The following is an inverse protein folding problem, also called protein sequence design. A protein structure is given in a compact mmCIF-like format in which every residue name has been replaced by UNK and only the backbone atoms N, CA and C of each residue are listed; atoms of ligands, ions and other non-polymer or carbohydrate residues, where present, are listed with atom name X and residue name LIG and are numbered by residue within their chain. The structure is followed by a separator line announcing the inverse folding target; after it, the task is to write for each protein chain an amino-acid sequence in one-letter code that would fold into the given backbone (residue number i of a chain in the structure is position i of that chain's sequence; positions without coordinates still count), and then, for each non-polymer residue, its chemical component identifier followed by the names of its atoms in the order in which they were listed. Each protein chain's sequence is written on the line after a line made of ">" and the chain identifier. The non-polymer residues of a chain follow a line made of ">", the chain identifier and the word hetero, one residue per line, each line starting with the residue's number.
data_IF_577660605270
#
_entry.id   IF_577660605270
#
_cell.length_a   1.000
_cell.length_b   1.000
_cell.length_c   1.000
_cell.angle_alpha   90.00
_cell.angle_beta   90.00
_cell.angle_gamma   90.00
#
_symmetry.space_group_name_H-M   'P 1'
#
loop_
_entity.id
_entity.type
_entity.pdbx_description
1 polymer ?
#
# COMPACT_ATOMS: atom_id res chain seq x y z
N UNK A 1 8.04 20.99 17.56
CA UNK A 1 6.74 21.67 16.46
C UNK A 1 5.69 21.21 17.55
N UNK A 2 5.63 20.42 18.21
CA UNK A 2 4.38 20.00 19.62
C UNK A 2 4.13 21.13 20.66
N UNK A 3 5.32 21.93 21.05
CA UNK A 3 5.21 22.59 22.28
C UNK A 3 5.00 24.16 21.32
N UNK A 4 4.93 24.34 20.18
CA UNK A 4 4.51 25.77 19.34
C UNK A 4 2.96 25.32 19.19
N UNK A 5 2.07 24.43 18.91
CA UNK A 5 0.89 23.91 19.31
C UNK A 5 -0.09 24.54 20.42
N UNK A 6 0.80 23.90 21.67
CA UNK A 6 0.03 24.64 22.80
C UNK A 6 0.21 25.56 23.07
N UNK A 7 0.78 26.53 22.89
CA UNK A 7 0.96 27.64 23.10
C UNK A 7 -0.07 29.05 22.12
N UNK A 8 -0.14 28.23 21.10
CA UNK A 8 -1.52 28.68 20.06
C UNK A 8 -2.87 28.70 20.76
N UNK A 9 -2.69 28.03 21.31
CA UNK A 9 -4.61 27.25 22.06
C UNK A 9 -4.26 27.69 23.18
N UNK A 10 -3.67 27.76 24.04
CA UNK A 10 -3.79 28.51 25.66
C UNK A 10 -4.17 30.12 25.33
N UNK A 11 -3.31 30.82 23.86
CA UNK A 11 -4.36 31.93 24.03
C UNK A 11 -5.51 32.19 23.18
N UNK A 12 -6.11 31.15 22.62
CA UNK A 12 -7.23 31.04 21.83
C UNK A 12 -8.26 30.17 22.70
N UNK A 13 -9.15 30.54 23.49
CA UNK A 13 -9.90 29.46 24.34
C UNK A 13 -10.86 28.17 23.35
N UNK A 14 -9.77 27.92 22.81
CA UNK A 14 -10.55 26.26 21.59
C UNK A 14 -10.34 25.58 22.30
N UNK A 15 -9.77 25.45 23.48
CA UNK A 15 -9.80 24.12 23.96
C UNK A 15 -10.76 23.06 24.22
N UNK A 16 -12.01 23.50 24.57
CA UNK A 16 -13.20 22.97 24.57
C UNK A 16 -13.81 23.05 23.51
N UNK A 17 -13.37 23.28 22.62
CA UNK A 17 -14.19 22.77 21.10
C UNK A 17 -13.37 22.15 20.11
N UNK A 18 -11.81 21.69 21.00
CA UNK A 18 -11.18 20.64 20.12
C UNK A 18 -11.46 19.12 21.20
N UNK A 19 -11.82 19.22 22.57
CA UNK A 19 -11.79 18.03 23.05
C UNK A 19 -13.55 17.71 23.00
N UNK A 20 -14.43 18.34 22.82
CA UNK A 20 -15.63 17.95 21.89
C UNK A 20 -15.72 17.54 20.32
N UNK A 21 -14.81 17.98 19.29
CA UNK A 21 -14.67 17.48 18.03
C UNK A 21 -14.00 16.17 18.16
N UNK A 22 -12.95 15.76 19.40
CA UNK A 22 -12.01 14.59 19.29
C UNK A 22 -13.35 14.11 19.91
N UNK A 23 -14.20 14.07 20.99
CA UNK A 23 -14.94 13.18 21.69
C UNK A 23 -15.95 12.58 20.32
N UNK A 24 -16.63 13.63 19.76
CA UNK A 24 -17.56 13.28 18.96
C UNK A 24 -17.20 12.01 17.64
N UNK A 25 -15.45 12.62 17.32
CA UNK A 25 -14.59 11.48 16.34
C UNK A 25 -14.52 9.94 17.36
N UNK A 26 -14.72 10.14 18.36
CA UNK A 26 -14.01 8.78 18.84
C UNK A 26 -15.51 8.34 19.05
N UNK A 27 -16.79 8.48 19.49
CA UNK A 27 -17.92 8.19 19.40
C UNK A 27 -18.67 7.56 17.75
N UNK A 28 -17.81 8.23 16.69
CA UNK A 28 -17.89 8.04 15.42
C UNK A 28 -16.89 6.36 14.98
N UNK A 29 -16.00 6.96 15.75
CA UNK A 29 -14.67 5.54 15.53
C UNK A 29 -15.57 4.29 16.56
N UNK A 30 -16.24 4.59 17.66
CA UNK A 30 -17.02 3.16 18.17
C UNK A 30 -18.33 3.07 17.54
N UNK A 31 -18.93 3.49 16.52
CA UNK A 31 -20.28 3.26 15.29
C UNK A 31 -18.89 2.73 14.36
N UNK A 32 -17.96 2.75 13.59
CA UNK A 32 -17.82 2.18 12.78
C UNK A 32 -17.07 0.66 13.14
N UNK A 33 -16.42 0.51 14.07
CA UNK A 33 -15.62 -0.70 15.08
C UNK A 33 -17.07 -1.58 15.40
N UNK A 34 -18.35 -1.13 15.74
CA UNK A 34 -19.62 -2.18 15.78
C UNK A 34 -20.34 -2.36 14.71
N UNK A 35 -19.89 -1.38 13.89
CA UNK A 35 -20.28 -1.68 12.62
C UNK A 35 -19.15 -3.06 11.80
N UNK A 36 -18.15 -2.48 12.01
CA UNK A 36 -16.92 -3.69 11.89
C UNK A 36 -17.34 -5.20 12.52
N UNK A 37 -17.55 -5.12 13.49
CA UNK A 37 -18.27 -6.12 14.39
C UNK A 37 -19.33 -6.92 13.60
N UNK A 38 -20.12 -6.07 13.32
CA UNK A 38 -21.88 -6.80 12.91
C UNK A 38 -20.62 -7.56 11.37
N UNK A 39 -20.31 -6.78 10.87
CA UNK A 39 -20.08 -7.63 9.50
C UNK A 39 -18.94 -8.60 9.72
N UNK A 40 -17.89 -8.26 10.23
CA UNK A 40 -16.80 -9.30 10.68
C UNK A 40 -17.28 -10.69 11.80
N UNK A 41 -18.06 -11.58 11.33
CA UNK A 41 -18.38 -12.30 12.55
C UNK A 41 -17.25 -13.21 13.25
N UNK A 42 -16.19 -12.95 13.11
CA UNK A 42 -15.01 -14.21 13.63
C UNK A 42 -14.09 -12.64 14.33
N UNK A 43 -14.17 -13.00 15.96
CA UNK A 43 -13.75 -12.69 16.81
C UNK A 43 -14.10 -11.23 17.63
N UNK A 44 -15.18 -11.94 18.11
CA UNK A 44 -16.24 -11.01 18.66
C UNK A 44 -15.80 -10.55 20.19
N UNK A 45 -14.92 -11.50 20.87
CA UNK A 45 -14.72 -10.65 22.15
C UNK A 45 -13.34 -9.69 22.33
N UNK A 46 -12.47 -9.77 21.22
CA UNK A 46 -11.48 -8.57 21.41
C UNK A 46 -12.12 -7.59 20.54
N UNK A 47 -12.43 -7.07 19.25
CA UNK A 47 -13.20 -6.44 19.31
C UNK A 47 -14.35 -5.74 19.83
N UNK A 48 -14.89 -6.69 20.80
CA UNK A 48 -15.77 -6.37 21.81
C UNK A 48 -15.33 -5.34 22.72
N UNK A 49 -13.83 -5.49 23.36
CA UNK A 49 -13.32 -5.59 24.05
C UNK A 49 -12.24 -4.05 24.19
N UNK A 50 -12.29 -3.84 23.07
CA UNK A 50 -11.31 -2.79 22.33
C UNK A 50 -12.73 -1.82 21.96
N UNK A 51 -14.26 -2.32 21.66
CA UNK A 51 -14.90 -1.49 21.52
C UNK A 51 -15.57 -0.46 23.63
N UNK A 52 -14.97 -1.45 24.04
CA UNK A 52 -15.92 -1.40 25.60
C UNK A 52 -14.66 -0.46 26.13
N UNK A 53 -13.62 -0.72 26.04
CA UNK A 53 -12.55 0.57 26.36
C UNK A 53 -12.32 2.04 25.36
N UNK A 54 -12.97 2.06 24.12
CA UNK A 54 -13.31 3.26 23.30
C UNK A 54 -14.09 4.14 23.68
N UNK A 55 -15.36 2.98 24.19
CA UNK A 55 -16.74 3.60 24.74
C UNK A 55 -16.52 4.32 26.26
N UNK A 56 -15.83 3.76 27.04
CA UNK A 56 -15.13 3.85 28.01
C UNK A 56 -14.85 5.39 28.58
N UNK A 57 -13.37 5.63 27.57
CA UNK A 57 -12.58 6.55 27.55
C UNK A 57 -13.30 7.86 26.24
N UNK A 58 -14.28 7.71 25.92
CA UNK A 58 -15.41 8.59 25.34
C UNK A 58 -16.35 9.64 26.52
N UNK A 59 -16.49 8.46 27.14
CA UNK A 59 -17.36 8.54 28.05
C UNK A 59 -16.72 9.79 29.06
N UNK A 60 -15.87 9.30 29.54
CA UNK A 60 -14.48 9.52 30.48
C UNK A 60 -13.98 11.22 29.57
N UNK A 61 -13.79 11.24 28.54
CA UNK A 61 -13.37 12.68 27.66
C UNK A 61 -14.70 13.52 28.15
N UNK A 62 -15.82 13.05 27.58
CA UNK A 62 -17.34 14.26 27.55
C UNK A 62 -17.27 14.33 29.41
N UNK A 63 -16.94 13.78 30.17
CA UNK A 63 -17.43 14.17 31.92
C UNK A 63 -16.32 14.98 32.49
N UNK A 64 -14.86 14.73 31.61
CA UNK A 64 -14.27 15.06 31.72
C UNK A 64 -13.89 17.37 31.37
N UNK A 65 -14.36 17.19 30.23
CA UNK A 65 -15.08 18.23 29.18
C UNK A 65 -15.28 19.62 30.57
N UNK A 66 -15.26 19.40 31.88
CA UNK A 66 -15.93 20.44 32.45
C UNK A 66 -14.63 20.68 33.47
N UNK A 67 -13.61 20.31 33.36
CA UNK A 67 -12.44 21.08 34.26
C UNK A 67 -10.72 21.16 33.58
N UNK A 68 -9.91 21.61 34.36
CA UNK A 68 -8.92 22.53 33.43
C UNK A 68 -7.83 21.75 32.82
N UNK A 69 -7.94 22.14 30.90
CA UNK A 69 -6.81 22.77 30.39
C UNK A 69 -5.58 22.20 30.48
N UNK A 70 -4.94 21.41 31.15
CA UNK A 70 -3.38 20.28 31.36
C UNK A 70 -3.52 19.41 30.81
N UNK A 71 -4.52 18.66 31.01
CA UNK A 71 -4.15 17.26 31.17
C UNK A 71 -4.98 16.76 29.02
N UNK A 72 -6.06 17.43 28.38
CA UNK A 72 -6.77 17.25 27.83
C UNK A 72 -5.74 16.96 26.30
N UNK A 73 -4.97 17.79 26.35
CA UNK A 73 -4.25 17.40 24.61
C UNK A 73 -3.22 16.60 24.96
N UNK A 74 -2.83 16.06 26.02
CA UNK A 74 -1.36 15.05 26.47
C UNK A 74 -2.70 13.75 26.39
N UNK A 75 -3.61 13.64 27.22
CA UNK A 75 -4.61 12.86 27.05
C UNK A 75 -5.33 12.23 25.47
N UNK A 76 -5.51 13.21 24.91
CA UNK A 76 -6.12 13.08 23.28
C UNK A 76 -4.65 12.72 22.45
N UNK A 77 -3.35 13.19 22.83
CA UNK A 77 -2.13 12.83 22.05
C UNK A 77 -2.01 11.03 22.31
N UNK A 78 -2.34 10.40 23.82
CA UNK A 78 -1.53 9.41 24.26
C UNK A 78 -3.04 8.30 23.91
N UNK A 79 -4.10 8.94 23.53
CA UNK A 79 -5.90 7.82 23.05
C UNK A 79 -5.57 7.66 21.34
N UNK A 80 -4.88 8.94 20.77
CA UNK A 80 -4.83 8.98 19.54
C UNK A 80 -3.18 7.41 19.15
N UNK A 81 -2.22 7.70 19.85
CA UNK A 81 -1.24 6.91 19.98
C UNK A 81 -1.59 5.38 20.43
N UNK A 82 -2.19 5.51 21.40
CA UNK A 82 -3.07 3.90 21.72
C UNK A 82 -3.84 3.32 20.15
N UNK A 83 -4.86 4.21 19.89
CA UNK A 83 -6.01 3.88 18.76
C UNK A 83 -4.99 3.17 17.31
N UNK A 84 -3.54 4.16 17.16
CA UNK A 84 -2.60 3.83 16.35
C UNK A 84 -2.31 2.62 16.81
N UNK A 85 -1.86 2.30 17.34
CA UNK A 85 -1.25 1.23 18.32
C UNK A 85 -2.04 -0.27 17.96
N UNK A 86 -3.32 -0.05 18.06
CA UNK A 86 -4.52 -1.35 18.28
C UNK A 86 -4.74 -1.38 17.03
N UNK A 87 -4.37 -0.20 16.02
CA UNK A 87 -4.89 -0.24 14.96
C UNK A 87 -3.54 -1.26 14.19
N UNK A 88 -2.23 -0.85 14.40
CA UNK A 88 -1.35 -1.76 14.01
C UNK A 88 -1.30 -3.31 14.73
N UNK A 89 -1.74 -3.15 15.55
CA UNK A 89 -2.10 -4.59 15.79
C UNK A 89 -2.52 -5.85 15.03
N UNK A 90 -4.09 -5.22 14.84
CA UNK A 90 -4.87 -5.41 14.10
C UNK A 90 -4.78 -5.63 13.03
N UNK A 91 -4.01 -4.59 11.95
CA UNK A 91 -3.61 -4.63 10.91
C UNK A 91 -2.37 -6.01 10.84
N UNK A 92 -1.70 -6.07 11.75
CA UNK A 92 -0.22 -7.09 11.97
C UNK A 92 -1.20 -8.30 12.09
N UNK A 93 -2.52 -8.39 12.97
CA UNK A 93 -2.81 -9.97 13.31
C UNK A 93 -3.76 -10.63 12.02
N UNK A 94 -3.82 -9.49 11.01
CA UNK A 94 -4.83 -9.72 9.61
C UNK A 94 -3.88 -10.12 8.62
N UNK A 95 -2.92 -9.97 8.82
CA UNK A 95 -1.70 -10.02 7.93
C UNK A 95 -0.92 -11.63 7.86
N UNK A 96 -0.76 -11.65 9.37
CA UNK A 96 -0.22 -13.40 9.75
C UNK A 96 -0.69 -14.28 9.25
N UNK A 97 -2.27 -14.33 8.30
CA UNK A 97 -3.01 -15.29 7.88
C UNK A 97 -2.25 -15.63 6.52
N UNK A 98 -1.89 -16.82 6.55
CA UNK A 98 -1.70 -17.37 5.20
C UNK A 98 -2.46 -16.90 4.08
N UNK A 99 -2.49 -16.08 3.42
CA UNK A 99 -2.64 -15.83 2.25
C UNK A 99 -3.19 -17.17 1.78
N UNK A 100 -4.43 -17.23 1.43
CA UNK A 100 -4.84 -18.81 0.45
C UNK A 100 -4.36 -17.79 -0.75
N UNK A 101 -3.91 -18.50 -1.54
CA UNK A 101 -3.62 -17.83 -3.14
C UNK A 101 -5.01 -17.35 -3.32
N UNK A 102 -5.56 -16.45 -3.64
CA UNK A 102 -6.55 -15.63 -3.89
C UNK A 102 -6.90 -16.62 -5.58
N UNK A 103 -8.19 -17.36 -6.15
CA UNK A 103 -7.97 -17.92 -7.37
C UNK A 103 -8.29 -16.81 -7.98
N UNK A 104 -7.56 -16.57 -8.76
CA UNK A 104 -7.21 -15.04 -9.86
C UNK A 104 -8.11 -15.11 -11.05
N UNK A 105 -9.36 -15.67 -10.49
CA UNK A 105 -10.83 -15.45 -11.26
C UNK A 105 -11.29 -13.95 -10.86
N UNK A 106 -10.50 -13.29 -11.13
CA UNK A 106 -11.23 -11.76 -11.39
C UNK A 106 -11.17 -11.62 -12.53
N UNK A 107 -12.57 -11.90 -13.83
CA UNK A 107 -12.37 -12.00 -15.12
C UNK A 107 -13.62 -10.78 -14.83
N UNK A 108 -13.90 -10.04 -15.06
CA UNK A 108 -14.61 -8.56 -14.83
C UNK A 108 -15.82 -9.81 -16.17
N UNK A 109 -16.62 -9.32 -15.90
CA UNK A 109 -17.91 -10.25 -16.70
C UNK A 109 -17.54 -9.47 -18.23
N UNK A 110 -17.40 -9.85 -18.98
CA UNK A 110 -16.77 -10.12 -20.50
C UNK A 110 -17.52 -9.88 -21.30
N UNK A 111 -19.07 -9.90 -21.27
CA UNK A 111 -20.34 -9.67 -22.19
C UNK A 111 -20.46 -8.49 -22.44
N UNK A 112 -20.09 -7.05 -21.69
CA UNK A 112 -20.81 -6.28 -22.06
C UNK A 112 -19.40 -5.12 -22.54
N UNK A 113 -18.24 -5.25 -22.45
CA UNK A 113 -17.41 -4.65 -22.70
C UNK A 113 -17.02 -5.42 -24.16
N UNK A 114 -17.39 -4.76 -25.82
CA UNK A 114 -16.82 -5.21 -26.50
C UNK A 114 -15.22 -5.34 -27.46
N UNK A 115 -14.71 -6.41 -27.57
CA UNK A 115 -13.56 -6.96 -28.37
C UNK A 115 -12.06 -6.34 -28.07
N UNK A 116 -11.92 -5.02 -27.26
CA UNK A 116 -10.63 -4.58 -27.19
C UNK A 116 -9.97 -4.44 -25.96
N UNK A 117 -10.46 -5.44 -25.08
CA UNK A 117 -9.69 -5.50 -23.81
C UNK A 117 -8.95 -6.40 -23.58
N UNK A 118 -6.87 -5.75 -23.30
CA UNK A 118 -6.11 -6.72 -23.63
C UNK A 118 -5.91 -7.64 -21.66
N UNK A 119 -5.49 -8.63 -21.16
CA UNK A 119 -5.68 -8.53 -20.27
C UNK A 119 -4.10 -9.09 -19.37
N UNK A 120 -3.78 -7.94 -18.40
CA UNK A 120 -2.44 -7.50 -18.05
C UNK A 120 -2.47 -8.56 -16.89
N UNK A 121 -1.23 -9.45 -16.48
CA UNK A 121 -0.37 -9.72 -15.51
C UNK A 121 0.68 -9.26 -14.53
N UNK A 122 0.25 -8.76 -13.46
CA UNK A 122 1.49 -8.14 -12.78
C UNK A 122 1.94 -9.17 -11.40
N UNK A 123 3.59 -9.54 -11.87
CA UNK A 123 4.08 -10.87 -10.86
C UNK A 123 5.15 -9.93 -9.78
N UNK A 124 4.51 -10.10 -8.52
CA UNK A 124 5.29 -9.90 -7.70
C UNK A 124 6.34 -11.03 -6.78
N UNK A 125 7.64 -10.99 -6.88
CA UNK A 125 8.87 -11.27 -6.00
C UNK A 125 8.58 -10.54 -4.79
N UNK A 126 7.74 -11.25 -3.79
CA UNK A 126 8.78 -10.22 -2.05
C UNK A 126 9.39 -10.91 -1.47
N UNK A 127 9.98 -9.78 -0.65
CA UNK A 127 10.82 -10.62 -0.36
C UNK A 127 10.91 -11.18 0.89
N UNK A 128 9.84 -11.36 1.53
CA UNK A 128 9.43 -12.35 2.58
C UNK A 128 9.67 -13.49 2.51
N UNK A 129 9.47 -13.77 1.03
CA UNK A 129 8.78 -15.20 0.50
C UNK A 129 9.92 -15.88 0.10
N UNK A 130 10.94 -15.29 -0.35
CA UNK A 130 11.71 -16.10 -1.75
C UNK A 130 12.37 -17.62 -0.36
N UNK A 131 11.40 -18.56 -1.27
CA UNK A 131 11.36 -19.81 -0.80
C UNK A 131 12.01 -20.94 -0.10
N UNK A 132 13.32 -20.23 0.84
CA UNK A 132 14.06 -21.71 1.30
C UNK A 132 15.07 -20.70 2.44
N UNK A 133 14.89 -19.45 2.89
CA UNK A 133 15.46 -19.03 4.08
C UNK A 133 14.80 -18.86 5.44
N UNK A 134 14.84 -19.55 6.50
CA UNK A 134 14.85 -18.76 8.08
C UNK A 134 15.15 -17.10 7.66
N UNK A 135 14.26 -16.22 7.21
CA UNK A 135 14.53 -15.34 7.31
C UNK A 135 13.98 -14.40 8.75
N UNK A 136 15.00 -13.64 8.86
CA UNK A 136 14.13 -12.44 10.12
C UNK A 136 13.34 -11.77 9.85
N UNK A 137 12.20 -11.77 9.53
CA UNK A 137 11.41 -10.78 8.77
C UNK A 137 11.26 -9.96 10.19
N UNK A 138 11.67 -8.63 10.39
CA UNK A 138 10.86 -7.83 10.71
C UNK A 138 9.17 -7.70 10.19
N UNK A 139 8.83 -7.89 10.29
CA UNK A 139 6.64 -7.65 9.80
C UNK A 139 6.51 -6.83 8.62
N UNK A 140 7.07 -5.35 9.30
CA UNK A 140 6.60 -4.25 8.52
C UNK A 140 7.87 -3.79 7.37
N UNK A 141 9.17 -4.09 7.91
CA UNK A 141 10.09 -3.91 6.87
C UNK A 141 10.45 -4.69 6.02
N UNK A 142 10.73 -6.23 6.07
CA UNK A 142 10.56 -7.07 5.31
C UNK A 142 9.86 -7.48 4.18
N UNK A 143 8.36 -6.85 4.07
CA UNK A 143 7.57 -6.98 2.83
C UNK A 143 8.11 -5.56 2.21
N UNK A 144 8.17 -4.55 2.46
CA UNK A 144 8.38 -3.16 1.87
C UNK A 144 9.77 -2.65 1.55
N UNK A 145 10.86 -3.22 1.79
CA UNK A 145 12.05 -2.86 1.68
C UNK A 145 13.22 -3.78 1.61
N UNK A 146 13.50 -4.60 2.45
CA UNK A 146 14.37 -5.58 1.94
C UNK A 146 13.97 -6.74 2.84
N UNK A 147 14.46 -8.32 2.75
CA UNK A 147 14.62 -9.06 4.20
C UNK A 147 15.96 -9.47 4.13
N UNK A 148 16.76 -9.61 5.30
CA UNK A 148 17.59 -10.46 5.49
C UNK A 148 17.89 -11.68 5.58
N UNK A 149 18.33 -12.35 4.61
CA UNK A 149 18.39 -13.81 4.57
C UNK A 149 19.73 -14.44 6.01
N UNK A 150 19.94 -14.76 7.16
CA UNK A 150 20.86 -15.34 7.80
C UNK A 150 21.46 -16.57 6.75
N UNK A 151 20.86 -17.45 6.37
CA UNK A 151 21.62 -18.64 5.58
C UNK A 151 22.37 -18.29 4.32
N UNK A 152 21.88 -17.02 3.67
CA UNK A 152 22.76 -16.69 2.73
C UNK A 152 23.48 -15.36 2.78
N UNK A 153 22.98 -14.91 3.93
CA UNK A 153 23.84 -13.78 4.54
C UNK A 153 23.75 -12.64 4.00
N UNK A 154 22.85 -12.53 2.99
CA UNK A 154 22.25 -11.41 1.68
C UNK A 154 21.01 -10.53 2.35
N UNK A 155 21.47 -9.52 1.22
CA UNK A 155 19.69 -8.50 1.45
C UNK A 155 19.04 -9.11 0.56
N UNK A 156 17.99 -9.36 0.42
CA UNK A 156 16.46 -9.68 -0.88
C UNK A 156 16.07 -8.48 -0.81
N UNK A 157 16.20 -7.89 -1.66
CA UNK A 157 14.97 -6.99 -2.66
C UNK A 157 14.04 -7.84 -3.13
N UNK A 158 12.90 -7.28 -2.78
CA UNK A 158 11.87 -7.80 -3.89
C UNK A 158 11.78 -6.95 -5.39
N UNK A 159 10.31 -7.82 -6.47
CA UNK A 159 10.64 -7.26 -7.83
C UNK A 159 9.07 -7.53 -8.30
N UNK A 160 9.06 -6.14 -8.90
CA UNK A 160 7.75 -6.48 -9.76
C UNK A 160 7.64 -6.35 -10.89
N UNK A 161 6.92 -6.94 -12.02
CA UNK A 161 6.55 -6.67 -13.47
C UNK A 161 5.46 -6.99 -14.10
N UNK A 162 5.54 -6.24 -14.85
CA UNK A 162 3.98 -6.15 -15.98
C UNK A 162 4.39 -6.76 -17.38
N UNK A 163 3.04 -7.91 -17.26
CA UNK A 163 3.16 -8.82 -18.35
C UNK A 163 1.64 -8.28 -19.18
N UNK A 164 2.21 -8.20 -20.59
CA UNK A 164 0.99 -8.01 -21.53
C UNK A 164 1.01 -9.49 -22.43
N UNK A 165 0.21 -9.21 -23.41
CA UNK A 165 0.68 -10.06 -24.83
C UNK A 165 1.59 -9.39 -25.56
N UNK A 166 1.73 -8.36 -25.93
CA UNK A 166 2.33 -7.47 -26.48
C UNK A 166 3.69 -7.39 -25.89
N UNK A 167 3.68 -7.31 -24.51
CA UNK A 167 5.48 -6.92 -23.78
C UNK A 167 5.27 -7.15 -22.44
N UNK A 168 6.66 -7.18 -21.91
CA UNK A 168 6.98 -7.66 -20.49
C UNK A 168 8.10 -6.08 -20.09
N UNK A 169 7.53 -6.07 -19.32
CA UNK A 169 8.16 -4.76 -18.67
C UNK A 169 8.94 -4.97 -16.87
N UNK A 170 10.02 -4.97 -16.78
CA UNK A 170 11.35 -5.38 -15.80
C UNK A 170 12.56 -4.71 -15.84
N UNK A 171 12.64 -3.90 -15.17
CA UNK A 171 13.93 -2.70 -15.37
C UNK A 171 14.78 -3.74 -13.84
N UNK A 172 16.08 -3.66 -14.46
CA UNK A 172 17.22 -3.53 -13.47
C UNK A 172 18.13 -2.83 -13.46
N UNK A 173 19.31 -2.10 -12.95
CA UNK A 173 20.28 -1.52 -12.45
C UNK A 173 20.82 -2.63 -13.28
N UNK A 174 22.26 -2.13 -14.00
CA UNK A 174 23.30 -2.60 -15.35
C UNK A 174 24.19 -3.53 -13.76
N UNK A 175 24.82 -4.72 -14.53
CA UNK A 175 25.51 -5.18 -13.78
C UNK A 175 26.66 -4.54 -13.03
N UNK A 176 27.20 -3.55 -13.98
CA UNK A 176 28.38 -3.00 -13.66
C UNK A 176 27.85 -1.80 -12.21
N UNK A 177 26.64 -1.56 -12.35
CA UNK A 177 26.40 -0.83 -11.34
C UNK A 177 26.96 -1.08 -9.88
N UNK A 178 27.07 -0.31 -9.01
CA UNK A 178 26.88 -0.52 -7.31
C UNK A 178 25.52 -1.36 -6.89
N UNK A 179 24.82 -0.69 -7.38
CA UNK A 179 23.13 -1.14 -7.41
C UNK A 179 22.96 -2.73 -7.70
N UNK A 180 23.79 -3.43 -8.32
CA UNK A 180 23.33 -4.44 -8.99
C UNK A 180 23.33 -5.28 -7.83
N UNK A 181 22.53 -6.15 -8.17
CA UNK A 181 21.95 -6.88 -6.78
C UNK A 181 23.08 -7.85 -6.38
N UNK A 182 24.31 -8.34 -7.15
CA UNK A 182 25.52 -9.10 -6.74
C UNK A 182 26.58 -8.07 -5.91
N UNK A 183 26.27 -7.10 -6.04
CA UNK A 183 27.29 -5.89 -5.18
C UNK A 183 27.16 -5.37 -3.87
N UNK A 184 25.85 -6.16 -3.26
CA UNK A 184 25.40 -6.45 -1.78
C UNK A 184 25.71 -4.54 -0.83
N UNK A 185 24.92 -3.60 -1.77
CA UNK A 185 24.95 -2.51 -1.07
C UNK A 185 24.67 -2.03 0.25
N UNK A 186 25.36 -1.42 0.65
CA UNK A 186 25.16 -0.85 2.34
C UNK A 186 24.43 -0.01 2.83
N UNK A 187 23.88 0.28 3.81
CA UNK A 187 22.63 1.07 4.15
C UNK A 187 23.23 2.70 3.82
N UNK A 188 24.90 2.74 4.22
CA UNK A 188 25.31 4.29 3.67
C UNK A 188 25.54 4.56 2.25
N UNK A 189 25.70 3.49 0.99
CA UNK A 189 25.71 3.26 -0.02
C UNK A 189 24.13 4.17 -0.81
N UNK A 190 22.74 3.16 -0.06
CA UNK A 190 21.95 3.57 -0.35
C UNK A 190 21.13 5.11 -0.39
N UNK A 191 21.68 5.86 0.80
CA UNK A 191 21.30 6.86 1.78
C UNK A 191 21.63 7.73 0.34
N UNK A 192 23.05 8.34 -0.03
CA UNK A 192 23.57 8.65 -1.32
C UNK A 192 23.07 8.47 -2.05
N UNK A 193 22.27 7.93 -3.05
CA UNK A 193 21.68 7.75 -3.99
C UNK A 193 20.76 8.19 -4.66
N UNK A 194 20.08 9.09 -3.48
CA UNK A 194 18.73 10.13 -3.74
C UNK A 194 18.65 10.41 -5.36
N UNK A 195 19.41 10.74 -6.11
CA UNK A 195 19.53 11.79 -7.08
C UNK A 195 20.54 10.78 -8.68
N UNK A 196 20.97 9.59 -8.26
CA UNK A 196 21.38 9.08 -9.14
C UNK A 196 20.71 8.64 -10.24
N UNK A 197 21.32 8.75 -11.58
CA UNK A 197 20.93 7.21 -12.46
C UNK A 197 22.07 7.12 -12.92
N UNK A 198 21.58 5.23 -13.00
CA UNK A 198 22.72 4.49 -13.44
C UNK A 198 22.50 4.17 -14.85
N UNK A 199 23.52 3.16 -15.34
CA UNK A 199 22.43 2.45 -16.77
C UNK A 199 21.72 1.52 -16.09
N UNK A 200 20.43 0.93 -16.49
CA UNK A 200 19.65 -0.29 -16.50
C UNK A 200 19.35 -0.94 -17.65
N UNK A 201 19.05 -2.04 -17.32
CA UNK A 201 18.43 -3.35 -18.39
C UNK A 201 16.97 -3.33 -18.59
N UNK A 202 16.61 -3.57 -19.46
CA UNK A 202 15.35 -4.34 -19.63
C UNK A 202 15.60 -5.81 -19.96
N UNK A 203 14.84 -6.70 -18.75
CA UNK A 203 14.73 -7.94 -18.75
C UNK A 203 13.55 -8.51 -19.23
N UNK A 204 13.88 -10.00 -19.72
CA UNK A 204 12.90 -10.91 -20.20
C UNK A 204 12.29 -11.72 -18.80
N UNK A 205 10.84 -12.39 -19.08
CA UNK A 205 10.20 -13.07 -18.20
C UNK A 205 11.25 -14.11 -17.68
N UNK A 206 11.90 -15.09 -19.07
CA UNK A 206 12.60 -16.16 -18.65
C UNK A 206 13.74 -15.91 -17.83
N UNK A 207 14.52 -14.66 -17.78
CA UNK A 207 15.82 -14.18 -17.29
C UNK A 207 14.65 -14.02 -15.56
N UNK A 208 13.49 -13.39 -15.57
CA UNK A 208 13.10 -13.44 -13.78
C UNK A 208 12.83 -14.53 -13.35
N UNK A 209 12.00 -15.36 -14.40
CA UNK A 209 12.13 -17.06 -14.06
C UNK A 209 13.72 -17.74 -13.77
N UNK A 210 14.27 -17.35 -14.05
CA UNK A 210 15.29 -18.22 -13.88
C UNK A 210 16.11 -17.88 -12.98
N UNK A 211 16.03 -16.26 -12.37
CA UNK A 211 16.99 -15.34 -11.19
C UNK A 211 16.25 -15.50 -9.87
N UNK A 212 14.46 -15.83 -9.90
CA UNK A 212 13.87 -15.69 -8.92
C UNK A 212 13.26 -16.80 -8.52
N UNK A 213 12.83 -17.30 -9.35
CA UNK A 213 11.79 -18.66 -9.14
C UNK A 213 10.45 -18.04 -9.78
N UNK A 214 9.50 -18.88 -9.51
CA UNK A 214 8.15 -18.59 -9.99
C UNK A 214 7.67 -17.65 -9.11
N UNK A 215 6.92 -16.77 -9.55
CA UNK A 215 6.78 -15.06 -8.95
C UNK A 215 5.50 -15.92 -7.77
N UNK A 216 5.32 -15.26 -6.36
CA UNK A 216 4.76 -15.30 -5.28
C UNK A 216 3.04 -14.82 -5.54
N UNK A 217 2.80 -13.50 -6.00
CA UNK A 217 1.77 -13.36 -6.22
C UNK A 217 1.36 -12.75 -7.83
N UNK A 218 0.09 -13.22 -8.54
CA UNK A 218 -0.21 -12.77 -9.89
C UNK A 218 -1.26 -11.82 -9.64
N UNK A 219 -1.44 -10.84 -10.32
CA UNK A 219 -2.67 -9.83 -9.89
C UNK A 219 -3.06 -9.79 -11.51
N UNK A 220 -3.91 -10.09 -12.21
CA UNK A 220 -4.80 -9.91 -13.01
C UNK A 220 -5.44 -8.48 -13.54
N UNK A 221 -5.35 -7.86 -14.56
CA UNK A 221 -5.84 -6.85 -14.09
C UNK A 221 -6.64 -6.41 -15.90
N UNK A 222 -7.89 -5.76 -16.35
CA UNK A 222 -8.38 -5.54 -17.33
C UNK A 222 -7.68 -4.42 -18.16
N UNK A 223 -7.00 -4.40 -18.98
CA UNK A 223 -6.65 -3.43 -19.90
C UNK A 223 -7.44 -2.57 -20.58
N UNK A 224 -8.08 -1.34 -20.94
CA UNK A 224 -9.28 -0.96 -21.02
C UNK A 224 -8.84 -0.58 -22.65
N UNK A 225 -7.59 0.22 -22.54
CA UNK A 225 -7.14 0.87 -24.33
C UNK A 225 -5.66 0.45 -24.42
N UNK A 226 -5.87 -1.22 -25.10
CA UNK A 226 -4.17 -1.51 -25.15
C UNK A 226 -3.28 -0.94 -26.10
N UNK A 227 -3.73 -0.27 -27.16
CA UNK A 227 -3.17 0.34 -28.14
C UNK A 227 -2.30 1.92 -27.28
N UNK A 228 -2.96 2.47 -26.35
CA UNK A 228 -2.60 3.30 -25.72
C UNK A 228 -1.25 3.01 -24.85
N UNK A 229 -1.83 1.49 -23.55
CA UNK A 229 -0.64 1.54 -23.24
C UNK A 229 0.59 0.86 -23.84
N UNK A 230 0.77 0.63 -25.15
CA UNK A 230 1.57 -0.31 -25.73
C UNK A 230 2.57 1.70 -25.90
N UNK A 231 1.87 2.18 -26.82
CA UNK A 231 2.16 3.67 -26.91
C UNK A 231 3.07 4.39 -25.70
N UNK A 232 2.37 4.18 -23.98
CA UNK A 232 3.09 4.74 -23.06
C UNK A 232 4.36 3.69 -22.93
N UNK A 233 4.38 1.94 -23.42
CA UNK A 233 5.37 1.68 -22.94
C UNK A 233 6.17 1.85 -23.71
N UNK A 234 6.25 2.08 -24.83
CA UNK A 234 7.04 2.87 -26.00
C UNK A 234 8.34 3.65 -25.76
N UNK A 235 7.49 4.88 -25.09
CA UNK A 235 7.80 6.09 -24.61
C UNK A 235 8.35 5.56 -23.10
N UNK A 236 8.42 5.06 -22.11
CA UNK A 236 9.20 4.57 -21.32
C UNK A 236 10.23 4.00 -21.43
N UNK A 237 9.99 2.37 -22.85
CA UNK A 237 11.27 1.73 -22.64
C UNK A 237 12.36 2.67 -24.02
N UNK A 238 12.25 3.49 -23.88
CA UNK A 238 13.46 4.25 -25.02
C UNK A 238 14.09 5.27 -23.93
N UNK A 239 14.27 5.54 -22.36
CA UNK A 239 14.72 5.62 -21.34
C UNK A 239 15.01 4.38 -20.47
N UNK A 240 16.41 4.04 -20.85
CA UNK A 240 16.92 2.81 -19.66
C UNK A 240 17.62 3.24 -18.58
N UNK A 241 17.64 4.01 -18.05
CA UNK A 241 18.08 5.00 -16.91
C UNK A 241 17.53 3.88 -15.55
N UNK A 242 18.04 3.94 -14.45
CA UNK A 242 17.61 3.25 -13.56
C UNK A 242 17.98 3.95 -12.34
N UNK A 243 16.61 4.04 -11.54
CA UNK A 243 16.92 5.04 -10.25
C UNK A 243 16.10 4.05 -9.33
N UNK A 244 16.87 3.74 -7.99
CA UNK A 244 16.38 3.62 -6.74
C UNK A 244 14.82 4.27 -6.90
N UNK A 245 15.14 5.67 -6.86
CA UNK A 245 13.98 6.59 -6.26
C UNK A 245 12.81 6.95 -6.86
N UNK A 246 13.00 6.96 -8.36
CA UNK A 246 12.51 7.90 -9.55
C UNK A 246 12.35 6.96 -10.87
N UNK A 247 12.89 6.10 -11.04
CA UNK A 247 12.61 4.86 -11.78
C UNK A 247 13.68 3.45 -11.77
N UNK A 248 12.34 2.31 -10.94
CA UNK A 248 12.62 1.01 -10.52
C UNK A 248 11.58 0.40 -11.19
N UNK A 249 11.81 -0.76 -10.87
CA UNK A 249 10.85 -1.82 -11.56
C UNK A 249 8.79 -1.55 -10.88
N UNK A 250 9.07 -1.11 -9.59
CA UNK A 250 7.99 -1.03 -9.28
C UNK A 250 7.67 0.18 -9.33
N UNK A 251 8.14 1.71 -10.09
CA UNK A 251 7.55 2.63 -10.79
C UNK A 251 6.83 2.79 -11.59
N UNK A 252 7.91 1.59 -12.69
CA UNK A 252 7.30 1.23 -13.97
C UNK A 252 5.89 0.91 -14.01
N UNK A 253 6.34 -0.53 -13.10
CA UNK A 253 4.94 -1.48 -12.57
C UNK A 253 3.36 -0.45 -12.23
N UNK A 254 3.50 0.45 -11.52
CA UNK A 254 2.57 1.17 -10.88
C UNK A 254 2.36 2.56 -11.98
N UNK A 255 3.26 2.89 -13.26
CA UNK A 255 2.46 3.91 -13.81
C UNK A 255 2.04 3.03 -15.20
N UNK A 256 2.31 1.81 -15.65
CA UNK A 256 1.75 0.96 -16.33
C UNK A 256 0.51 0.79 -16.37
N UNK A 257 0.29 0.18 -14.95
CA UNK A 257 -1.02 -0.24 -14.48
C UNK A 257 -1.94 0.89 -13.88
N UNK A 258 -1.44 1.99 -14.30
CA UNK A 258 -2.56 3.49 -13.53
C UNK A 258 -3.23 3.78 -15.12
N UNK A 259 -2.29 3.54 -16.03
CA UNK A 259 -2.60 3.34 -17.82
C UNK A 259 -3.91 2.67 -18.05
N UNK A 260 -3.32 1.46 -17.35
CA UNK A 260 -4.77 0.26 -17.88
C UNK A 260 -6.29 0.77 -17.23
N UNK A 261 -5.97 1.19 -15.75
CA UNK A 261 -7.56 1.82 -15.40
C UNK A 261 -7.89 2.92 -15.39
N UNK A 262 -7.33 3.37 -16.07
CA UNK A 262 -7.63 5.40 -16.73
C UNK A 262 -8.87 5.38 -17.08
N UNK A 263 -9.30 4.47 -18.00
CA UNK A 263 -10.44 4.72 -18.70
C UNK A 263 -11.79 3.78 -18.19
N UNK A 264 -11.58 3.04 -17.35
CA UNK A 264 -12.34 2.17 -16.48
C UNK A 264 -13.45 2.26 -15.22
N UNK A 265 -12.92 3.80 -15.48
CA UNK A 265 -14.01 4.76 -14.25
C UNK A 265 -15.04 5.71 -15.38
N UNK A 266 -14.50 5.44 -16.70
CA UNK A 266 -15.63 7.19 -17.67
C UNK A 266 -17.19 6.68 -17.33
N UNK A 267 -17.34 5.50 -17.15
CA UNK A 267 -19.07 4.81 -17.32
C UNK A 267 -19.69 5.36 -15.84
N UNK A 268 -18.90 5.74 -14.49
CA UNK A 268 -19.70 5.70 -13.41
C UNK A 268 -19.94 6.93 -13.30
N UNK A 269 -21.17 7.48 -12.93
CA UNK A 269 -21.47 8.75 -12.74
C UNK A 269 -21.29 9.69 -11.46
N UNK A 270 -20.49 10.71 -11.71
CA UNK A 270 -19.49 11.51 -10.55
C UNK A 270 -19.79 11.23 -9.05
N UNK A 271 -21.44 11.42 -9.17
CA UNK A 271 -21.41 11.55 -7.41
C UNK A 271 -21.48 10.20 -6.55
N UNK A 272 -22.12 9.51 -7.58
CA UNK A 272 -22.13 7.86 -7.09
C UNK A 272 -20.66 7.50 -6.78
N UNK A 273 -20.06 7.66 -7.80
CA UNK A 273 -18.22 7.01 -8.06
C UNK A 273 -17.71 7.81 -6.97
N UNK A 274 -17.75 8.88 -6.57
CA UNK A 274 -17.16 10.02 -5.28
C UNK A 274 -17.67 9.30 -3.80
N UNK A 275 -18.67 8.70 -3.79
CA UNK A 275 -19.35 8.11 -2.62
C UNK A 275 -18.75 6.87 -2.34
N UNK A 276 -18.88 6.14 -3.19
CA UNK A 276 -18.31 4.74 -3.72
C UNK A 276 -17.10 4.27 -3.12
N UNK A 277 -16.71 5.79 -3.91
CA UNK A 277 -14.83 5.17 -3.47
C UNK A 277 -14.64 5.80 -2.37
N UNK A 278 -14.92 6.93 -1.75
CA UNK A 278 -14.87 7.26 -0.64
C UNK A 278 -15.06 6.41 0.76
N UNK A 279 -15.82 5.45 0.89
CA UNK A 279 -16.83 4.50 1.58
C UNK A 279 -15.94 3.13 1.31
N UNK A 280 -15.00 3.14 0.52
CA UNK A 280 -14.19 1.79 -0.25
C UNK A 280 -13.24 1.43 0.82
N UNK A 281 -12.73 0.72 2.06
CA UNK A 281 -11.81 0.63 2.30
C UNK A 281 -10.16 0.01 1.70
N UNK A 282 -11.17 -0.34 0.15
CA UNK A 282 -9.84 -0.43 -0.21
C UNK A 282 -9.26 0.70 -1.08
N UNK A 283 -10.20 1.96 -1.44
CA UNK A 283 -9.42 3.57 -2.00
C UNK A 283 -8.63 3.69 -1.21
N UNK A 284 -8.83 3.42 0.77
CA UNK A 284 -7.89 4.18 1.62
C UNK A 284 -6.39 3.21 1.61
N UNK A 285 -6.80 1.74 1.63
CA UNK A 285 -5.64 0.67 1.37
C UNK A 285 -4.67 1.75 0.20
N UNK A 286 -5.47 1.71 -0.88
CA UNK A 286 -4.39 2.54 -2.19
C UNK A 286 -4.00 3.56 -1.35
N UNK A 287 -4.61 4.50 -1.27
CA UNK A 287 -4.10 5.98 -0.94
C UNK A 287 -2.99 5.51 0.41
N UNK A 288 -2.90 4.92 1.23
CA UNK A 288 -1.68 4.73 2.27
C UNK A 288 -0.73 4.14 1.54
N UNK A 289 -1.00 3.12 0.58
CA UNK A 289 0.47 2.66 -0.13
C UNK A 289 1.13 3.51 -0.71
N UNK A 290 0.11 4.59 -1.66
CA UNK A 290 0.77 5.50 -2.27
C UNK A 290 1.42 6.85 -1.43
N UNK A 291 0.59 7.07 -0.26
CA UNK A 291 1.82 7.98 0.81
C UNK A 291 2.59 7.58 1.21
N UNK A 292 3.07 6.17 1.44
CA UNK A 292 3.91 5.54 1.65
C UNK A 292 5.15 5.87 1.20
N UNK A 293 4.85 5.50 -0.51
CA UNK A 293 5.75 5.37 -1.85
C UNK A 293 6.35 6.73 -1.80
N UNK A 294 5.65 7.66 -1.70
CA UNK A 294 6.31 9.10 -1.89
C UNK A 294 6.98 10.15 -0.93
N UNK A 295 6.56 9.29 0.84
CA UNK A 295 7.37 9.17 1.69
C UNK A 295 9.22 8.64 1.60
N UNK A 296 9.31 7.44 1.12
CA UNK A 296 10.07 6.43 1.09
C UNK A 296 10.52 6.09 -0.53
N UNK A 297 9.57 5.59 -1.15
CA UNK A 297 9.91 5.61 -2.80
C UNK A 297 9.08 4.49 -2.56
N UNK A 298 8.09 3.96 -3.97
CA UNK A 298 8.00 2.80 -4.71
C UNK A 298 8.48 1.40 -3.99
N UNK A 299 8.45 0.48 -3.47
CA UNK A 299 9.02 -0.55 -3.28
C UNK A 299 7.97 -1.58 -4.11
N UNK A 300 8.46 -2.93 -4.61
CA UNK A 300 7.66 -4.16 -4.90
C UNK A 300 6.36 -4.49 -4.08
N UNK A 301 6.77 -4.42 -3.00
CA UNK A 301 5.64 -4.70 -1.74
C UNK A 301 4.53 -3.84 -2.25
N UNK A 302 4.92 -1.87 -1.52
CA UNK A 302 3.90 -0.97 -1.78
C UNK A 302 3.30 -1.03 -3.19
N UNK A 303 3.93 -1.26 -4.11
CA UNK A 303 3.45 -1.76 -5.29
C UNK A 303 1.86 -2.56 -5.25
N UNK A 304 2.51 -3.83 -5.15
CA UNK A 304 1.68 -4.68 -5.22
C UNK A 304 0.71 -4.65 -4.60
N UNK A 305 0.57 -4.04 -3.06
CA UNK A 305 -1.02 -3.68 -2.34
C UNK A 305 -1.56 -2.77 -2.53
N UNK A 306 -1.10 -1.51 -3.88
CA UNK A 306 -1.54 -0.19 -4.35
C UNK A 306 -2.28 -0.91 -5.63
N UNK A 307 -1.59 -1.96 -6.10
CA UNK A 307 -2.38 -2.28 -7.11
C UNK A 307 -3.22 -3.42 -7.10
N UNK A 308 -3.47 -4.08 -6.27
CA UNK A 308 -4.68 -4.96 -6.09
C UNK A 308 -5.40 -3.90 -5.08
N UNK A 309 -5.57 -3.55 -3.96
CA UNK A 309 -6.62 -2.64 -3.94
C UNK A 309 -6.74 -1.65 -5.02
N UNK A 310 -6.37 -0.90 -5.75
CA UNK A 310 -6.78 -0.35 -6.54
C UNK A 310 -7.70 -1.13 -7.77
N UNK A 311 -7.53 -1.92 -8.34
CA UNK A 311 -8.00 -3.52 -8.97
C UNK A 311 -9.50 -4.08 -8.11
N UNK A 312 -9.28 -3.86 -6.85
CA UNK A 312 -10.00 -4.41 -6.10
C UNK A 312 -11.53 -3.54 -5.97
N UNK A 313 -11.14 -2.11 -5.80
CA UNK A 313 -11.75 -0.90 -5.93
C UNK A 313 -12.68 -0.33 -7.22
N UNK A 314 -11.68 -0.58 -8.20
CA UNK A 314 -12.17 -0.86 -9.84
C UNK A 314 -13.33 -1.76 -9.99
N UNK A 315 -13.11 -3.06 -9.74
CA UNK A 315 -13.88 -4.05 -9.67
C UNK A 315 -15.44 -3.99 -8.77
N UNK A 316 -15.20 -3.23 -7.97
CA UNK A 316 -16.07 -3.02 -6.95
C UNK A 316 -17.07 -2.00 -7.71
N UNK A 317 -17.31 -0.70 -8.40
CA UNK A 317 -17.48 0.49 -8.43
C UNK A 317 -18.23 0.43 -10.36
N UNK A 318 -17.40 -0.83 -10.92
CA UNK A 318 -17.96 -1.27 -12.20
C UNK A 318 -18.98 -2.29 -12.28
N UNK A 319 -19.53 -2.82 -11.29
CA UNK A 319 -20.45 -3.83 -10.57
C UNK A 319 -21.47 -3.05 -10.21
#
# INVERSE_FOLDING_TARGET
>A
MIYSLDLVSYNTDISGSFTLIYAICRLLNCVLLAYSLAVIRRNTRCVALVLTVELILAIILLTIHNKSMIYEISLIIWASMIQFSISLVVGASHQNRKEKPIDSKFVANREEYGSSCEIVKIRAWLPNNEDTCSHIVLPVIGRYSFAYSLRRRDFHVGHITFETNSFYASIYPDKNSWLAEEKRPTSKTIGSSHRMFYPGVWQSLDYDIQQRGAAYNVCVVDAFNPDHLISVWHTLKKDSSYSLYSRNCAIVTVRLFEECIRDSLSEIPFTIGILRTYLSSYFWSAIIAKQRSELFTWSPGLAYDYIRSLSLLVARLTK
#
